data_IF_202543573014
#
_entry.id   IF_202543573014
#
_cell.length_a   1.000
_cell.length_b   1.000
_cell.length_c   1.000
_cell.angle_alpha   90.00
_cell.angle_beta   90.00
_cell.angle_gamma   90.00
#
_symmetry.space_group_name_H-M   'P 1'
#
loop_
_entity.id
_entity.type
_entity.pdbx_description
1 polymer ?
#
# COMPACT_ATOMS: atom_id res chain seq x y z
N UNK A 1 49.33 -26.73 36.97
CA UNK A 1 49.57 -25.02 36.15
C UNK A 1 49.82 -25.39 34.79
N UNK A 2 48.72 -25.62 33.84
CA UNK A 2 47.54 -24.69 33.63
C UNK A 2 46.82 -25.16 32.07
N UNK A 3 46.12 -26.01 32.50
CA UNK A 3 45.32 -26.44 30.67
C UNK A 3 43.86 -25.74 31.13
N UNK A 4 44.57 -24.42 31.33
CA UNK A 4 43.14 -23.05 30.89
C UNK A 4 43.40 -22.32 29.31
N UNK A 5 44.22 -22.15 28.92
CA UNK A 5 44.47 -21.73 27.45
C UNK A 5 43.56 -22.36 26.44
N UNK A 6 43.72 -23.31 26.31
CA UNK A 6 42.74 -24.31 24.88
C UNK A 6 41.54 -23.78 25.16
N UNK A 7 40.67 -24.40 26.36
CA UNK A 7 39.03 -23.91 26.33
C UNK A 7 38.66 -22.53 26.24
N UNK A 8 39.32 -21.60 26.94
CA UNK A 8 38.92 -20.18 26.53
C UNK A 8 39.22 -19.67 25.15
N UNK A 9 40.17 -19.93 24.10
CA UNK A 9 40.10 -20.23 23.13
C UNK A 9 38.85 -20.40 21.97
N UNK A 10 38.61 -21.61 22.30
CA UNK A 10 37.22 -22.08 21.83
C UNK A 10 36.20 -21.17 22.31
N UNK A 11 35.54 -21.29 23.05
CA UNK A 11 34.71 -20.20 23.43
C UNK A 11 35.12 -18.57 23.03
N UNK A 12 36.17 -18.45 22.97
CA UNK A 12 35.72 -16.68 22.09
C UNK A 12 35.85 -16.82 20.35
N UNK A 13 35.83 -18.17 20.14
CA UNK A 13 36.02 -18.26 18.63
C UNK A 13 34.28 -18.36 18.72
N UNK A 14 33.72 -19.26 19.19
CA UNK A 14 32.01 -19.40 19.00
C UNK A 14 31.57 -18.05 19.85
N UNK A 15 31.98 -17.19 20.41
CA UNK A 15 31.67 -15.90 20.81
C UNK A 15 32.02 -15.00 19.75
N UNK A 16 32.53 -15.34 18.63
CA UNK A 16 32.89 -14.07 17.17
C UNK A 16 31.75 -14.37 16.51
N UNK A 17 31.48 -15.69 16.68
CA UNK A 17 30.38 -16.15 15.54
C UNK A 17 28.45 -15.37 16.60
N UNK A 18 28.71 -14.15 16.84
CA UNK A 18 27.80 -13.23 16.87
C UNK A 18 27.03 -13.61 15.51
N UNK A 19 25.65 -13.88 15.60
CA UNK A 19 24.91 -13.62 14.12
C UNK A 19 24.99 -12.23 14.30
N UNK A 20 25.91 -12.16 12.85
CA UNK A 20 25.34 -11.20 12.09
C UNK A 20 23.47 -11.16 11.66
N UNK A 21 22.62 -10.99 12.45
CA UNK A 21 21.68 -11.42 12.06
C UNK A 21 21.31 -10.90 10.50
N UNK A 22 21.22 -12.00 9.52
CA UNK A 22 21.13 -12.22 8.65
C UNK A 22 19.51 -12.93 8.62
N UNK A 23 18.64 -11.19 9.05
CA UNK A 23 17.32 -10.97 8.85
C UNK A 23 16.98 -11.43 7.58
N UNK A 24 16.53 -13.03 7.35
CA UNK A 24 15.86 -13.10 6.20
C UNK A 24 14.73 -12.60 5.77
N UNK A 25 15.37 -11.71 4.24
CA UNK A 25 14.45 -10.83 3.67
C UNK A 25 12.95 -11.60 3.07
N UNK A 26 11.84 -10.64 3.68
CA UNK A 26 10.20 -11.08 3.63
C UNK A 26 10.29 -10.32 2.19
N UNK A 27 9.51 -11.77 1.77
CA UNK A 27 8.94 -11.86 0.67
C UNK A 27 7.24 -10.89 0.91
N UNK A 28 7.27 -9.57 0.24
CA UNK A 28 6.13 -8.41 0.41
C UNK A 28 4.98 -8.88 -0.80
N UNK A 29 5.37 -9.79 -1.48
CA UNK A 29 4.24 -10.32 -2.84
C UNK A 29 2.48 -9.79 -1.74
N UNK A 30 2.13 -11.05 -0.95
CA UNK A 30 1.16 -11.53 -0.15
C UNK A 30 0.22 -9.66 -0.09
N UNK A 31 0.92 -8.57 0.42
CA UNK A 31 0.95 -7.25 1.24
C UNK A 31 1.02 -6.17 -0.03
N UNK A 32 1.81 -6.56 -1.14
CA UNK A 32 1.68 -5.28 -2.05
C UNK A 32 0.40 -5.68 -3.24
N UNK A 33 0.14 -7.08 -3.83
CA UNK A 33 -0.36 -7.68 -4.64
C UNK A 33 -2.13 -6.50 -4.50
N UNK A 34 -2.85 -6.35 -5.94
CA UNK A 34 -3.93 -5.30 -5.55
C UNK A 34 -3.17 -4.16 -5.71
N UNK A 35 -2.54 -3.64 -5.04
CA UNK A 35 -2.73 -2.12 -4.29
C UNK A 35 -1.82 -1.24 -5.11
N UNK A 36 -1.93 -0.14 -5.19
CA UNK A 36 -0.86 1.24 -5.62
C UNK A 36 0.31 1.41 -4.41
N UNK A 37 1.73 1.58 -5.05
CA UNK A 37 2.70 1.27 -4.44
C UNK A 37 3.58 2.86 -4.91
N UNK A 38 3.99 3.37 -4.23
CA UNK A 38 5.00 4.21 -4.49
C UNK A 38 6.63 4.19 -3.70
N UNK A 39 7.44 4.08 -4.66
CA UNK A 39 8.91 3.61 -4.37
C UNK A 39 10.16 4.72 -4.29
N UNK A 40 10.65 4.91 -3.32
CA UNK A 40 11.23 5.83 -2.65
C UNK A 40 12.60 5.43 -2.44
N UNK A 41 13.78 6.30 -3.24
CA UNK A 41 15.36 5.78 -2.48
C UNK A 41 15.59 5.87 -1.31
N UNK A 42 16.42 5.04 -0.67
CA UNK A 42 17.02 5.59 0.89
C UNK A 42 18.23 6.27 0.18
N UNK A 43 18.90 6.32 -1.02
CA UNK A 43 20.17 7.11 -0.85
C UNK A 43 19.22 8.52 -0.54
N UNK A 44 18.69 9.14 -1.18
CA UNK A 44 18.51 10.04 -0.50
C UNK A 44 16.85 10.72 -0.28
N UNK A 45 16.34 10.96 0.52
CA UNK A 45 14.55 10.60 1.05
C UNK A 45 14.28 11.70 -0.06
N UNK A 46 12.89 11.73 -0.01
CA UNK A 46 11.70 12.04 -1.04
C UNK A 46 12.10 12.11 -2.81
N UNK A 47 12.89 11.05 -2.53
CA UNK A 47 12.91 11.25 -4.14
C UNK A 47 12.46 9.83 -4.11
N UNK A 48 11.34 9.85 -5.57
CA UNK A 48 10.46 8.95 -6.09
C UNK A 48 10.60 8.21 -7.38
N UNK A 49 10.55 6.75 -7.36
CA UNK A 49 10.64 6.37 -8.73
C UNK A 49 9.65 6.55 -9.50
N UNK A 50 9.92 7.41 -10.86
CA UNK A 50 9.12 8.38 -11.41
C UNK A 50 9.08 8.10 -12.76
N UNK A 51 7.89 7.57 -13.81
CA UNK A 51 7.72 7.52 -14.76
C UNK A 51 8.01 8.79 -16.10
N UNK A 52 9.18 8.87 -17.19
CA UNK A 52 9.55 9.78 -17.59
C UNK A 52 8.91 9.61 -18.82
N UNK A 53 9.12 10.35 -19.83
CA UNK A 53 8.57 10.40 -21.31
C UNK A 53 9.85 10.23 -21.92
N UNK A 54 11.05 10.11 -21.67
CA UNK A 54 12.09 9.68 -22.58
C UNK A 54 11.99 8.30 -22.87
N UNK A 55 11.77 7.87 -24.19
CA UNK A 55 11.61 6.68 -24.90
C UNK A 55 13.12 5.89 -25.45
N UNK A 56 13.23 5.20 -25.16
CA UNK A 56 14.29 4.13 -26.13
C UNK A 56 13.71 4.04 -27.85
N UNK A 57 14.77 3.73 -28.53
CA UNK A 57 14.79 3.46 -29.88
C UNK A 57 13.56 2.35 -30.19
N UNK A 58 13.08 1.32 -29.14
CA UNK A 58 12.13 0.50 -29.38
C UNK A 58 10.72 0.96 -28.50
N UNK A 59 10.83 2.59 -28.07
CA UNK A 59 9.33 2.86 -27.62
C UNK A 59 8.79 2.41 -26.05
N UNK A 60 10.32 1.86 -25.62
CA UNK A 60 10.28 1.94 -23.96
C UNK A 60 10.69 3.26 -23.58
N UNK A 61 10.20 3.60 -22.28
CA UNK A 61 10.36 4.64 -21.36
C UNK A 61 11.38 4.66 -20.27
N UNK A 62 11.83 5.57 -19.85
CA UNK A 62 13.44 5.16 -19.04
C UNK A 62 12.27 5.74 -17.66
N UNK A 63 13.23 4.99 -16.28
CA UNK A 63 12.63 5.19 -15.20
C UNK A 63 13.62 6.46 -14.38
N UNK A 64 12.85 7.43 -13.80
CA UNK A 64 13.53 8.38 -12.92
C UNK A 64 13.59 8.24 -11.55
N UNK A 65 14.40 8.78 -10.64
CA UNK A 65 13.83 8.53 -9.04
C UNK A 65 14.12 9.98 -8.61
N UNK A 66 12.93 10.80 -8.72
CA UNK A 66 13.06 12.42 -8.28
C UNK A 66 12.45 12.75 -7.21
N UNK A 67 12.76 14.13 -7.13
CA UNK A 67 12.13 14.71 -5.57
C UNK A 67 10.80 15.52 -5.74
N UNK A 68 9.93 14.61 -5.24
CA UNK A 68 8.75 15.04 -5.04
C UNK A 68 8.23 15.26 -3.58
N UNK A 69 7.70 16.11 -3.01
CA UNK A 69 7.01 16.17 -2.25
C UNK A 69 6.07 14.75 -1.43
N UNK A 70 6.22 13.82 -0.82
CA UNK A 70 5.24 12.84 0.25
C UNK A 70 3.85 13.18 -0.63
N UNK A 71 3.31 14.35 0.18
CA UNK A 71 1.91 14.69 0.04
C UNK A 71 1.62 14.61 -1.34
N UNK A 72 2.48 14.84 -2.42
CA UNK A 72 2.17 15.21 -3.89
C UNK A 72 2.35 13.51 -4.48
N UNK A 73 2.82 12.67 -3.98
CA UNK A 73 2.98 11.19 -4.74
C UNK A 73 1.58 10.70 -4.87
N UNK A 74 0.33 10.97 -3.64
CA UNK A 74 -0.43 10.39 -3.80
C UNK A 74 -1.52 10.77 -4.82
N UNK A 75 -1.04 12.32 -5.77
CA UNK A 75 -1.51 12.76 -6.78
C UNK A 75 -1.17 12.97 -8.20
N UNK A 76 -0.07 12.39 -8.31
CA UNK A 76 0.97 12.32 -9.30
C UNK A 76 1.10 10.70 -9.86
N UNK A 77 0.35 10.41 -11.22
CA UNK A 77 0.00 9.44 -11.44
C UNK A 77 1.78 8.43 -12.12
N UNK A 78 2.76 9.58 -12.79
CA UNK A 78 4.10 9.18 -12.95
C UNK A 78 4.25 8.32 -11.70
N UNK A 79 4.36 8.30 -10.91
CA UNK A 79 4.99 7.81 -9.56
C UNK A 79 3.82 6.88 -8.79
N UNK A 80 3.12 6.58 -9.20
CA UNK A 80 2.10 5.42 -8.55
C UNK A 80 2.19 4.35 -9.52
N UNK A 81 2.66 3.14 -8.85
CA UNK A 81 2.52 1.73 -9.62
C UNK A 81 1.70 1.05 -9.24
N UNK A 82 0.82 0.46 -9.90
CA UNK A 82 -0.44 -0.61 -9.84
C UNK A 82 0.90 -2.15 -9.76
N UNK A 83 0.73 -2.66 -8.25
CA UNK A 83 1.11 -3.97 -8.43
C UNK A 83 0.26 -4.90 -8.43
N UNK A 84 0.30 -5.89 -9.37
CA UNK A 84 -0.32 -7.02 -10.15
C UNK A 84 0.26 -8.11 -9.76
N UNK A 85 -0.21 -9.10 -9.32
CA UNK A 85 0.05 -10.40 -8.80
C UNK A 85 0.07 -11.00 -10.72
N UNK A 86 1.13 -11.74 -10.98
CA UNK A 86 1.32 -12.30 -12.17
C UNK A 86 2.19 -13.61 -12.17
N UNK A 87 2.38 -13.99 -13.37
CA UNK A 87 2.52 -15.78 -13.51
C UNK A 87 2.18 -16.82 -12.77
N UNK A 88 0.57 -16.52 -12.63
CA UNK A 88 -0.33 -17.47 -11.83
C UNK A 88 -0.41 -17.23 -10.48
N UNK A 89 -0.11 -15.55 -10.06
CA UNK A 89 0.04 -14.94 -8.40
C UNK A 89 1.63 -15.38 -8.04
N UNK A 90 2.75 -16.24 -8.62
CA UNK A 90 4.02 -15.87 -8.16
C UNK A 90 4.42 -15.33 -7.79
N UNK A 91 4.03 -14.01 -8.93
CA UNK A 91 5.75 -12.88 -8.86
C UNK A 91 4.79 -11.47 -8.68
N UNK A 92 4.85 -10.35 -8.47
CA UNK A 92 4.31 -9.29 -8.91
C UNK A 92 5.15 -8.55 -10.10
N UNK A 93 3.94 -7.79 -10.93
CA UNK A 93 3.90 -6.99 -11.79
C UNK A 93 3.57 -5.54 -11.64
N UNK A 94 4.18 -4.61 -11.72
CA UNK A 94 4.21 -2.97 -11.50
C UNK A 94 3.56 -2.42 -12.74
N UNK A 95 2.58 -1.81 -12.64
CA UNK A 95 2.45 -1.09 -14.09
C UNK A 95 2.25 1.00 -13.19
N UNK A 96 2.42 1.55 -14.15
CA UNK A 96 2.69 2.80 -13.57
C UNK A 96 1.16 3.41 -13.92
N UNK A 97 0.25 3.84 -13.01
CA UNK A 97 -0.84 4.69 -13.40
C UNK A 97 -1.74 5.39 -14.42
N UNK A 98 0.22 6.31 -14.66
CA UNK A 98 0.03 7.10 -15.92
C UNK A 98 -0.23 6.26 -17.18
N UNK A 99 0.39 5.31 -17.61
CA UNK A 99 0.96 4.43 -18.46
C UNK A 99 0.27 2.97 -18.77
N UNK A 100 -1.25 3.10 -18.75
CA UNK A 100 -1.87 1.68 -19.11
C UNK A 100 -1.19 0.41 -19.98
N UNK A 101 -1.49 -0.42 -19.98
CA UNK A 101 -0.25 -1.48 -20.85
C UNK A 101 1.13 -1.36 -20.59
N UNK A 102 1.93 -0.42 -20.13
CA UNK A 102 3.44 -0.31 -19.82
C UNK A 102 3.88 -1.27 -17.89
N UNK A 103 4.42 -2.53 -18.42
CA UNK A 103 4.74 -2.71 -17.06
C UNK A 103 6.52 -2.43 -16.99
N UNK A 104 6.85 -2.50 -15.65
CA UNK A 104 8.30 -2.27 -15.10
C UNK A 104 8.98 -3.38 -15.74
N UNK A 105 10.06 -3.58 -16.56
CA UNK A 105 10.72 -4.54 -16.74
C UNK A 105 12.23 -4.54 -16.70
N UNK A 106 12.84 -5.82 -16.34
CA UNK A 106 14.06 -6.09 -16.15
C UNK A 106 14.80 -6.69 -17.49
N UNK A 107 15.59 -5.69 -17.99
CA UNK A 107 16.94 -6.22 -19.39
C UNK A 107 17.53 -5.57 -19.30
N UNK A 108 17.72 -5.25 -20.67
CA UNK A 108 18.51 -4.62 -22.03
C UNK A 108 17.81 -3.60 -22.64
N UNK A 109 19.26 -2.19 -22.49
CA UNK A 109 18.68 -1.07 -23.56
C UNK A 109 19.37 -1.95 -25.11
N UNK A 110 17.94 -1.10 -25.68
CA UNK A 110 18.35 -1.68 -27.85
C UNK A 110 19.62 -1.44 -27.73
N UNK A 111 20.44 -2.16 -28.42
CA UNK A 111 21.43 -1.69 -28.80
C UNK A 111 23.06 -1.96 -28.07
N UNK A 112 22.52 -1.96 -26.69
CA UNK A 112 23.37 -2.00 -25.58
C UNK A 112 23.24 -3.21 -24.66
N UNK A 113 23.58 -4.95 -24.87
CA UNK A 113 23.22 -5.42 -24.49
C UNK A 113 24.14 -6.09 -23.27
N UNK A 114 24.90 -5.06 -22.56
CA UNK A 114 26.17 -5.33 -21.67
C UNK A 114 25.39 -4.10 -20.62
N UNK A 115 24.80 -3.41 -20.52
CA UNK A 115 24.14 -2.75 -19.80
C UNK A 115 22.11 -3.35 -19.63
N UNK A 116 22.39 -3.21 -18.02
CA UNK A 116 21.43 -4.11 -17.35
C UNK A 116 21.03 -2.65 -17.04
N UNK A 117 19.42 -2.63 -17.31
CA UNK A 117 18.36 -1.84 -17.43
C UNK A 117 17.48 -1.87 -16.35
N UNK A 118 16.47 -0.78 -16.02
CA UNK A 118 14.87 -1.06 -15.40
C UNK A 118 14.15 0.30 -16.53
N UNK A 119 13.20 -0.40 -17.10
CA UNK A 119 12.28 0.80 -17.80
C UNK A 119 10.97 -0.16 -18.12
N UNK A 120 10.00 0.72 -18.76
CA UNK A 120 8.36 0.36 -18.41
C UNK A 120 8.45 0.56 -20.37
N UNK A 121 8.14 -0.84 -20.46
CA UNK A 121 8.01 -1.71 -21.76
C UNK A 121 6.14 -1.99 -21.99
N UNK A 122 5.61 -2.07 -22.92
CA UNK A 122 4.63 -1.89 -23.47
C UNK A 122 4.27 -3.40 -23.48
N UNK A 123 3.31 -4.28 -23.06
CA UNK A 123 2.80 -5.76 -23.07
C UNK A 123 1.73 -5.95 -22.49
N UNK A 124 1.22 -7.09 -23.62
CA UNK A 124 -0.26 -7.40 -23.36
C UNK A 124 -0.12 -9.30 -22.99
N UNK A 125 1.26 -9.63 -22.51
CA UNK A 125 1.80 -11.04 -22.67
C UNK A 125 2.44 -10.76 -21.35
N UNK A 126 2.44 -10.11 -20.52
CA UNK A 126 3.10 -9.96 -19.23
C UNK A 126 3.51 -11.23 -17.95
N UNK A 127 2.21 -11.96 -17.92
CA UNK A 127 2.20 -13.25 -17.38
C UNK A 127 3.52 -14.22 -17.73
N UNK A 128 3.55 -14.27 -19.28
CA UNK A 128 4.49 -15.39 -19.49
C UNK A 128 5.80 -15.11 -19.92
N UNK A 129 6.67 -13.62 -19.15
CA UNK A 129 7.48 -13.02 -19.85
C UNK A 129 8.42 -12.46 -18.15
N UNK A 130 9.02 -13.27 -17.99
CA UNK A 130 9.84 -13.51 -16.79
C UNK A 130 10.52 -12.17 -16.84
N UNK A 131 10.75 -10.83 -17.69
CA UNK A 131 11.32 -9.89 -17.69
C UNK A 131 10.49 -8.66 -17.13
N UNK A 132 8.97 -9.07 -16.44
CA UNK A 132 8.35 -8.30 -16.23
C UNK A 132 7.71 -8.42 -14.71
N UNK A 133 8.53 -10.06 -14.59
CA UNK A 133 8.32 -10.35 -12.91
C UNK A 133 9.03 -9.53 -11.92
N UNK A 134 8.83 -9.65 -10.66
CA UNK A 134 9.65 -9.15 -9.67
C UNK A 134 9.40 -9.39 -8.41
N UNK A 135 10.15 -9.37 -7.55
CA UNK A 135 10.05 -9.68 -6.13
C UNK A 135 10.51 -8.38 -5.60
N UNK A 136 9.60 -8.20 -4.27
CA UNK A 136 10.11 -7.13 -3.09
C UNK A 136 10.13 -7.84 -1.76
N UNK A 137 11.82 -7.59 -1.53
CA UNK A 137 12.20 -8.30 -0.37
C UNK A 137 12.68 -7.11 0.74
N UNK A 138 11.85 -7.23 1.73
CA UNK A 138 12.14 -6.36 2.77
C UNK A 138 12.31 -6.70 4.13
N UNK A 139 13.20 -5.94 4.85
CA UNK A 139 14.23 -6.35 6.08
C UNK A 139 12.74 -6.49 7.24
N UNK A 140 11.89 -6.40 7.09
CA UNK A 140 10.75 -5.97 8.09
C UNK A 140 9.49 -5.67 7.01
N UNK A 141 7.89 -6.22 8.00
CA UNK A 141 6.93 -5.92 6.88
C UNK A 141 6.26 -4.41 7.23
N UNK A 142 7.13 -3.49 7.76
CA UNK A 142 6.74 -2.04 7.82
C UNK A 142 7.66 -1.48 6.43
N UNK A 143 7.99 -2.35 5.41
CA UNK A 143 8.71 -1.70 4.36
C UNK A 143 9.19 -0.82 3.95
N UNK A 144 10.00 0.06 4.75
CA UNK A 144 10.52 0.61 4.92
C UNK A 144 12.12 0.72 4.37
N UNK A 145 13.09 -0.98 4.49
CA UNK A 145 13.93 -0.97 3.76
C UNK A 145 14.05 -2.49 2.52
N UNK A 146 13.64 -2.15 1.49
CA UNK A 146 12.96 -3.39 0.44
C UNK A 146 14.32 -3.35 -0.77
N UNK A 147 14.55 -3.93 -1.27
CA UNK A 147 14.95 -4.70 -2.29
C UNK A 147 14.22 -4.79 -3.53
N UNK A 148 14.32 -4.24 -4.34
CA UNK A 148 13.24 -5.12 -5.91
C UNK A 148 14.50 -6.08 -6.66
N UNK A 149 13.93 -6.90 -6.60
CA UNK A 149 14.72 -8.41 -7.19
C UNK A 149 13.85 -8.61 -8.61
N UNK A 150 14.77 -8.31 -10.10
CA UNK A 150 14.28 -9.15 -10.84
C UNK A 150 14.07 -10.76 -11.30
N UNK A 151 12.86 -10.83 -11.49
CA UNK A 151 13.35 -12.78 -11.76
C UNK A 151 14.10 -12.89 -12.53
N UNK A 152 14.36 -12.45 -13.60
CA UNK A 152 15.11 -12.97 -15.27
C UNK A 152 16.62 -12.40 -14.32
N UNK A 153 16.99 -11.81 -13.83
CA UNK A 153 18.41 -11.93 -12.87
C UNK A 153 18.40 -12.35 -11.57
N UNK A 154 17.42 -13.03 -10.71
CA UNK A 154 17.55 -13.15 -9.46
C UNK A 154 19.28 -14.12 -9.26
N UNK A 155 19.29 -14.66 -10.37
CA UNK A 155 20.35 -15.83 -10.26
C UNK A 155 21.71 -15.15 -10.20
N UNK A 156 21.80 -13.74 -10.89
CA UNK A 156 22.83 -13.51 -10.86
C UNK A 156 23.54 -12.29 -10.09
N UNK A 157 22.60 -11.68 -8.86
CA UNK A 157 22.08 -11.25 -7.88
C UNK A 157 21.76 -9.17 -8.33
N UNK A 158 21.66 -9.40 -9.72
CA UNK A 158 21.12 -7.73 -9.67
C UNK A 158 19.79 -7.72 -9.31
N UNK A 159 20.04 -6.30 -8.86
CA UNK A 159 18.79 -5.76 -8.13
C UNK A 159 18.67 -4.84 -8.66
N UNK A 160 17.28 -4.00 -8.27
CA UNK A 160 16.90 -2.46 -8.82
C UNK A 160 17.88 -1.52 -8.02
N UNK A 161 18.69 -0.37 -8.59
CA UNK A 161 19.36 0.62 -8.16
C UNK A 161 19.13 2.11 -8.05
N UNK A 162 19.01 2.99 -7.31
CA UNK A 162 19.29 4.29 -8.01
C UNK A 162 20.30 4.64 -8.39
N UNK A 163 21.01 4.79 -9.89
CA UNK A 163 21.96 5.08 -10.26
C UNK A 163 22.17 6.15 -10.81
N UNK A 164 23.30 7.41 -10.72
CA UNK A 164 23.90 8.51 -11.48
C UNK A 164 25.25 8.11 -12.64
N UNK A 165 24.60 7.35 -13.35
CA UNK A 165 25.18 6.86 -14.69
C UNK A 165 27.15 6.59 -14.58
N UNK A 166 27.18 6.30 -13.32
CA UNK A 166 28.84 6.30 -12.92
C UNK A 166 29.27 7.66 -12.88
N UNK A 167 29.23 8.61 -12.76
CA UNK A 167 29.26 9.91 -12.70
C UNK A 167 30.33 10.13 -11.03
N UNK A 168 31.60 9.70 -10.82
CA UNK A 168 32.76 9.48 -9.54
C UNK A 168 32.33 10.63 -8.64
N UNK A 169 31.74 11.80 -9.31
CA UNK A 169 31.63 13.03 -8.42
C UNK A 169 30.87 13.54 -7.41
N UNK A 170 29.67 12.23 -7.82
CA UNK A 170 28.31 12.43 -6.83
C UNK A 170 27.15 13.14 -7.32
N UNK A 171 25.97 13.09 -6.76
CA UNK A 171 24.91 13.62 -7.28
C UNK A 171 24.87 15.18 -7.41
N UNK A 172 24.92 15.51 -8.81
CA UNK A 172 25.00 16.86 -9.17
C UNK A 172 23.64 18.30 -9.32
N UNK A 173 22.52 17.43 -8.16
CA UNK A 173 21.48 18.19 -8.11
C UNK A 173 20.35 17.60 -9.37
N UNK A 174 20.63 16.91 -10.31
CA UNK A 174 19.60 16.45 -10.94
C UNK A 174 18.50 15.17 -10.75
N UNK A 175 18.54 13.72 -11.85
CA UNK A 175 17.73 12.69 -11.39
C UNK A 175 18.45 11.69 -11.09
N UNK A 176 18.29 10.81 -10.32
CA UNK A 176 18.70 9.29 -10.21
C UNK A 176 17.81 8.55 -11.73
N UNK A 177 18.68 7.79 -12.21
CA UNK A 177 17.92 6.26 -13.00
C UNK A 177 17.71 5.21 -12.57
N UNK A 178 16.37 4.81 -12.71
CA UNK A 178 16.03 3.36 -12.23
C UNK A 178 17.02 2.33 -13.11
N UNK A 179 17.88 1.46 -12.25
CA UNK A 179 19.08 0.45 -13.16
C UNK A 179 18.94 -0.55 -12.48
N UNK A 180 19.34 -1.13 -13.06
CA UNK A 180 19.69 -3.05 -12.62
C UNK A 180 21.41 -3.08 -12.11
N UNK A 181 21.45 -3.08 -11.15
CA UNK A 181 23.00 -3.01 -10.29
C UNK A 181 23.45 -4.26 -9.18
N UNK A 182 24.44 -4.71 -8.93
CA UNK A 182 25.44 -5.36 -8.28
C UNK A 182 25.18 -4.54 -6.48
N UNK A 183 25.26 -3.18 -6.59
CA UNK A 183 25.79 -2.35 -5.50
C UNK A 183 24.52 -2.44 -4.37
N UNK A 184 24.02 -3.52 -3.43
CA UNK A 184 23.29 -3.22 -2.87
C UNK A 184 23.51 -2.25 -1.65
N UNK A 185 23.94 -1.04 -1.82
CA UNK A 185 24.07 0.27 -0.89
C UNK A 185 23.24 0.94 -1.83
N UNK A 186 22.84 1.10 -2.67
CA UNK A 186 22.15 1.78 -3.90
C UNK A 186 20.76 1.05 -3.73
N UNK A 187 20.38 -0.15 -3.49
CA UNK A 187 19.13 -0.85 -3.56
C UNK A 187 18.39 -1.67 -2.69
N UNK A 188 18.65 -0.38 -2.02
CA UNK A 188 17.41 0.17 -0.80
C UNK A 188 16.54 0.96 -1.05
N UNK A 189 15.27 0.44 -1.28
CA UNK A 189 14.31 1.66 -1.38
C UNK A 189 13.35 1.34 0.03
N UNK A 190 12.33 2.67 0.09
CA UNK A 190 10.94 2.31 1.14
C UNK A 190 9.89 2.46 -0.03
N UNK A 191 9.22 1.32 0.50
CA UNK A 191 8.17 1.01 -0.09
C UNK A 191 6.47 1.59 0.38
N UNK A 192 6.17 2.85 -0.16
CA UNK A 192 4.71 3.20 0.24
C UNK A 192 4.02 2.63 -0.26
N UNK A 193 2.94 1.70 0.32
CA UNK A 193 1.78 0.91 0.32
C UNK A 193 1.23 1.11 1.49
N UNK A 194 0.62 2.21 1.34
CA UNK A 194 -0.44 2.70 2.94
C UNK A 194 -1.08 1.65 2.80
N UNK A 195 -1.43 1.07 4.17
CA UNK A 195 -2.54 0.25 4.63
C UNK A 195 -3.51 1.42 5.12
N UNK A 196 -5.09 1.26 4.90
CA UNK A 196 -6.25 1.84 5.36
C UNK A 196 -5.73 1.30 6.73
N UNK A 197 -5.61 2.29 7.76
CA UNK A 197 -5.52 2.00 8.92
C UNK A 197 -6.89 1.83 9.38
N UNK A 198 -7.22 0.45 10.09
CA UNK A 198 -8.78 0.36 10.49
C UNK A 198 -8.82 -0.29 11.93
N UNK A 199 -9.93 0.44 12.28
CA UNK A 199 -10.32 0.55 13.54
C UNK A 199 -12.21 0.51 14.00
N UNK A 200 -12.30 -0.25 14.65
CA UNK A 200 -13.76 0.18 15.62
C UNK A 200 -13.84 1.27 16.16
N UNK A 201 -14.54 2.55 15.76
CA UNK A 201 -14.52 3.69 16.14
C UNK A 201 -16.15 3.49 16.28
N UNK A 202 -15.87 4.38 17.39
CA UNK A 202 -17.46 4.85 17.88
C UNK A 202 -17.84 5.96 16.93
N UNK A 203 -19.62 5.75 16.45
CA UNK A 203 -20.08 6.29 15.47
C UNK A 203 -21.36 6.73 16.14
N UNK A 204 -21.63 6.39 16.85
CA UNK A 204 -23.12 6.42 17.79
C UNK A 204 -22.71 5.80 19.06
N UNK A 205 -23.92 6.55 19.84
CA UNK A 205 -23.76 6.29 21.66
C UNK A 205 -24.99 6.82 22.15
N UNK A 206 -26.24 5.88 22.18
CA UNK A 206 -27.15 6.73 23.14
C UNK A 206 -27.45 5.56 24.04
N UNK A 207 -28.33 5.85 25.31
CA UNK A 207 -28.63 5.77 26.28
C UNK A 207 -30.03 5.72 26.71
N UNK A 208 -30.88 4.32 27.04
CA UNK A 208 -32.13 4.49 27.05
C UNK A 208 -32.52 4.63 28.68
N UNK A 209 -32.85 5.33 29.68
CA UNK A 209 -32.68 5.72 31.14
C UNK A 209 -34.31 4.84 31.32
N UNK A 210 -35.49 5.05 30.31
CA UNK A 210 -36.42 4.17 30.75
C UNK A 210 -36.58 2.93 30.79
N UNK A 211 -38.09 2.85 31.14
CA UNK A 211 -38.13 1.43 31.31
C UNK A 211 -38.71 0.58 29.73
N UNK A 212 -39.01 1.18 29.05
CA UNK A 212 -39.58 0.65 27.63
C UNK A 212 -38.50 0.75 26.68
N UNK A 213 -38.91 0.14 25.54
CA UNK A 213 -38.10 0.40 24.15
C UNK A 213 -37.92 1.55 23.78
N UNK A 214 -36.95 2.23 23.07
CA UNK A 214 -37.06 3.82 22.55
C UNK A 214 -36.18 3.48 20.45
N UNK A 215 -36.59 4.00 19.72
CA UNK A 215 -36.15 4.39 18.83
C UNK A 215 -35.42 5.53 18.28
N UNK A 216 -33.97 5.40 17.74
CA UNK A 216 -33.35 6.27 17.60
C UNK A 216 -32.51 6.06 16.37
N UNK A 217 -32.34 7.09 14.69
CA UNK A 217 -31.88 7.68 13.93
C UNK A 217 -30.56 7.72 14.37
N UNK A 218 -29.49 7.01 13.15
CA UNK A 218 -28.37 7.73 12.98
C UNK A 218 -27.52 7.36 11.66
N UNK A 219 -27.13 8.21 11.48
CA UNK A 219 -26.30 7.72 10.24
C UNK A 219 -24.65 7.61 10.21
N UNK A 220 -24.19 7.08 9.12
CA UNK A 220 -23.03 6.83 9.00
C UNK A 220 -22.56 6.82 7.48
N UNK A 221 -21.14 7.16 7.42
CA UNK A 221 -20.58 7.52 5.94
C UNK A 221 -20.07 5.87 5.58
N UNK A 222 -20.19 4.99 4.43
CA UNK A 222 -19.72 4.12 3.60
C UNK A 222 -19.31 4.32 2.56
N UNK A 223 -17.85 4.63 2.72
CA UNK A 223 -16.90 4.71 1.22
C UNK A 223 -15.85 6.09 1.55
N UNK A 224 -15.09 6.42 0.62
CA UNK A 224 -14.13 7.28 0.52
C UNK A 224 -14.84 8.33 1.56
N UNK A 225 -14.60 9.43 2.35
CA UNK A 225 -14.53 10.75 2.64
C UNK A 225 -12.99 11.30 2.90
N UNK A 226 -13.06 12.62 2.20
CA UNK A 226 -11.50 13.02 2.65
C UNK A 226 -11.75 14.41 3.72
N UNK A 227 -10.49 13.75 4.88
CA UNK A 227 -10.45 14.77 6.13
C UNK A 227 -10.39 15.99 6.10
N UNK A 228 -10.11 16.64 4.74
CA UNK A 228 -9.22 17.96 5.09
C UNK A 228 -10.38 18.64 4.15
N UNK A 229 -10.97 19.84 5.07
CA UNK A 229 -11.68 20.94 3.83
C UNK A 229 -11.11 21.49 2.84
N UNK A 230 -9.56 21.10 2.79
CA UNK A 230 -8.93 21.38 1.29
C UNK A 230 -9.31 21.04 -0.03
N UNK A 231 -10.14 21.68 -0.50
CA UNK A 231 -10.78 21.46 -2.31
C UNK A 231 -10.14 20.86 -2.73
N UNK A 232 -9.46 19.80 -3.19
CA UNK A 232 -8.87 18.74 -4.32
C UNK A 232 -9.24 18.44 -5.23
N UNK A 233 -9.10 18.70 -6.32
CA UNK A 233 -9.72 17.83 -7.49
C UNK A 233 -8.86 16.38 -7.27
N UNK A 234 -9.72 15.12 -6.93
CA UNK A 234 -9.49 14.31 -7.37
C UNK A 234 -9.81 13.67 -8.96
N UNK A 235 -7.99 12.86 -8.95
CA UNK A 235 -7.87 12.44 -9.99
C UNK A 235 -8.40 11.35 -10.56
N UNK A 236 -8.65 10.30 -12.07
CA UNK A 236 -8.91 9.14 -11.87
C UNK A 236 -7.63 8.50 -11.49
N UNK A 237 -6.78 8.52 -11.37
CA UNK A 237 -5.93 7.72 -10.62
C UNK A 237 -5.26 7.65 -8.85
N UNK A 238 -6.16 8.71 -8.30
CA UNK A 238 -6.37 8.85 -7.16
C UNK A 238 -6.95 7.99 -6.68
N UNK A 239 -8.35 8.03 -7.13
CA UNK A 239 -9.48 6.88 -7.45
C UNK A 239 -8.79 5.57 -7.57
N UNK A 240 -8.13 5.37 -8.83
CA UNK A 240 -7.52 4.06 -9.05
C UNK A 240 -7.07 3.13 -7.61
N UNK A 241 -6.42 4.17 -6.96
CA UNK A 241 -5.07 4.13 -5.70
C UNK A 241 -5.66 3.54 -4.41
N UNK A 242 -7.07 4.27 -4.13
CA UNK A 242 -7.84 4.46 -3.01
C UNK A 242 -8.72 3.14 -3.48
N UNK A 243 -9.02 2.22 -4.63
CA UNK A 243 -9.85 1.55 -4.88
C UNK A 243 -9.14 0.06 -4.65
N UNK A 244 -8.18 0.47 -5.25
CA UNK A 244 -6.99 -1.06 -4.83
C UNK A 244 -6.49 -1.45 -3.60
N UNK A 245 -6.60 -0.34 -2.66
CA UNK A 245 -6.15 -0.32 -0.63
C UNK A 245 -7.72 -0.62 -0.64
N UNK A 246 -8.51 -0.63 -0.74
CA UNK A 246 -10.01 -0.87 -0.32
C UNK A 246 -10.19 -2.19 -1.41
N UNK A 247 -10.24 -2.86 -2.28
CA UNK A 247 -9.98 -4.23 -2.42
C UNK A 247 -9.19 -4.85 -1.57
N UNK A 248 -7.62 -4.68 -0.76
CA UNK A 248 -7.47 -5.58 -0.03
C UNK A 248 -8.41 -5.46 1.53
N UNK A 249 -9.09 -4.65 1.45
CA UNK A 249 -10.10 -4.17 2.60
C UNK A 249 -11.60 -4.42 2.77
N UNK A 250 -12.23 -4.99 1.74
CA UNK A 250 -13.52 -4.58 2.02
C UNK A 250 -14.33 -5.19 0.21
N UNK A 251 -14.56 -6.33 -0.44
CA UNK A 251 -14.55 -6.43 -1.62
C UNK A 251 -16.26 -5.86 -2.02
N UNK A 252 -17.48 -5.74 -0.97
CA UNK A 252 -18.53 -4.74 -1.15
C UNK A 252 -17.92 -3.53 -1.65
N UNK A 253 -17.05 -2.18 -0.58
CA UNK A 253 -16.80 -1.23 -0.61
C UNK A 253 -16.21 -0.89 -2.12
N UNK A 254 -15.04 -1.58 -2.89
CA UNK A 254 -14.33 -2.21 -3.88
C UNK A 254 -15.70 -1.96 -5.04
N UNK A 255 -16.59 -2.68 -4.80
CA UNK A 255 -17.35 -2.77 -6.19
C UNK A 255 -18.53 -1.28 -5.67
N UNK A 256 -18.87 -0.73 -5.19
CA UNK A 256 -19.79 0.49 -4.62
C UNK A 256 -19.14 1.73 -5.48
N UNK A 257 -17.86 1.35 -5.39
CA UNK A 257 -16.76 2.47 -5.74
C UNK A 257 -16.07 2.31 -7.07
N UNK A 258 -15.43 1.63 -7.36
CA UNK A 258 -15.91 1.44 -9.09
C UNK A 258 -16.76 1.93 -9.94
N UNK A 259 -17.93 1.34 -9.63
CA UNK A 259 -19.13 2.20 -10.30
C UNK A 259 -19.61 3.65 -10.27
N UNK A 260 -18.92 3.70 -9.36
CA UNK A 260 -19.36 5.35 -8.73
C UNK A 260 -17.99 6.30 -9.44
N UNK A 261 -17.14 5.56 -10.13
CA UNK A 261 -15.96 6.52 -10.39
C UNK A 261 -15.70 6.63 -12.01
N UNK A 262 -16.21 5.53 -12.44
CA UNK A 262 -16.96 5.43 -13.99
C UNK A 262 -17.52 6.47 -14.46
N UNK A 263 -18.20 7.39 -13.29
CA UNK A 263 -19.40 8.59 -13.66
C UNK A 263 -18.79 9.63 -13.22
N UNK A 264 -17.72 9.81 -12.65
CA UNK A 264 -17.39 11.30 -11.77
C UNK A 264 -16.21 11.53 -12.36
N UNK A 265 -15.78 12.26 -13.27
CA UNK A 265 -15.11 13.85 -13.35
C UNK A 265 -15.39 14.51 -12.82
N UNK A 266 -15.46 15.58 -11.40
CA UNK A 266 -15.75 16.57 -10.94
C UNK A 266 -14.47 17.17 -9.50
N UNK A 267 -14.73 18.11 -9.55
CA UNK A 267 -13.75 18.35 -8.56
C UNK A 267 -14.10 18.64 -7.17
N UNK A 268 -14.78 18.14 -6.70
CA UNK A 268 -15.98 17.74 -5.05
C UNK A 268 -16.31 16.26 -5.24
N UNK A 269 -15.40 15.59 -4.73
CA UNK A 269 -15.76 14.16 -4.96
C UNK A 269 -15.75 13.54 -3.52
N UNK A 270 -17.51 12.81 -3.00
CA UNK A 270 -17.16 12.25 -2.20
C UNK A 270 -17.94 10.96 -2.05
N UNK A 271 -17.18 9.97 -2.96
CA UNK A 271 -18.06 8.43 -3.04
C UNK A 271 -18.11 7.87 -1.60
N UNK A 272 -18.83 8.55 -0.41
CA UNK A 272 -18.77 7.90 0.21
C UNK A 272 -20.76 7.99 0.39
N UNK A 273 -21.31 7.30 0.75
CA UNK A 273 -22.90 7.16 0.52
C UNK A 273 -23.06 7.33 2.47
N UNK A 274 -23.70 8.06 2.63
CA UNK A 274 -24.36 8.56 4.07
C UNK A 274 -25.55 7.23 4.14
N UNK A 275 -25.60 6.51 5.32
CA UNK A 275 -26.95 5.65 5.21
C UNK A 275 -27.63 6.01 6.68
N UNK A 276 -28.42 6.26 6.20
CA UNK A 276 -29.15 6.47 7.89
C UNK A 276 -29.63 5.02 7.87
N UNK A 277 -29.83 4.63 9.61
CA UNK A 277 -30.10 3.60 10.13
C UNK A 277 -30.99 3.72 11.37
N UNK A 278 -31.56 3.21 11.77
CA UNK A 278 -33.01 3.03 12.55
C UNK A 278 -32.28 1.98 14.28
N UNK A 279 -31.98 2.31 15.41
CA UNK A 279 -31.89 1.04 16.22
C UNK A 279 -32.77 1.45 17.34
N UNK A 280 -33.05 0.19 17.55
CA UNK A 280 -33.92 0.32 19.20
C UNK A 280 -33.18 -0.12 20.30
N UNK A 281 -33.80 0.64 21.21
CA UNK A 281 -32.42 0.91 22.44
C UNK A 281 -33.58 0.28 23.63
N UNK A 282 -33.24 -1.04 24.20
CA UNK A 282 -34.06 -1.81 24.79
C UNK A 282 -34.19 -0.32 26.57
N UNK A 283 -35.30 -0.91 27.04
CA UNK A 283 -35.03 -0.30 28.44
C UNK A 283 -33.94 -0.36 29.20
N UNK A 284 -33.32 0.66 29.79
CA UNK A 284 -32.26 0.72 30.97
C UNK A 284 -31.19 0.26 30.17
N UNK A 285 -30.83 0.73 29.24
CA UNK A 285 -29.01 0.17 28.38
C UNK A 285 -29.01 1.65 27.02
N UNK A 286 -27.86 1.48 27.71
CA UNK A 286 -26.70 1.77 26.84
C UNK A 286 -26.51 1.18 25.77
N UNK A 287 -26.31 1.61 23.96
CA UNK A 287 -25.92 1.45 22.88
C UNK A 287 -24.51 1.97 22.50
N UNK A 288 -23.89 1.81 22.22
CA UNK A 288 -22.29 1.93 21.45
C UNK A 288 -22.19 0.99 20.07
N UNK A 289 -22.06 2.24 19.16
CA UNK A 289 -21.86 1.28 17.43
C UNK A 289 -21.43 1.74 17.58
N UNK A 290 -20.17 1.11 16.87
CA UNK A 290 -18.52 1.20 16.43
C UNK A 290 -18.79 1.10 14.92
N UNK A 291 -18.21 1.46 13.52
CA UNK A 291 -18.28 0.93 12.53
C UNK A 291 -16.58 1.26 12.20
N UNK A 292 -16.55 0.07 11.29
CA UNK A 292 -14.97 0.18 11.05
C UNK A 292 -14.73 0.94 10.24
N UNK A 293 -13.50 1.34 10.40
CA UNK A 293 -13.22 3.02 9.91
C UNK A 293 -11.53 2.74 9.34
N UNK A 294 -11.56 2.98 8.22
CA UNK A 294 -9.44 2.97 7.84
C UNK A 294 -9.18 4.27 7.24
N UNK A 295 -7.84 4.50 7.59
CA UNK A 295 -7.42 5.85 7.32
C UNK A 295 -6.57 5.55 6.24
N UNK A 296 -6.35 6.31 4.91
CA UNK A 296 -5.34 6.02 3.74
C UNK A 296 -4.80 7.46 3.96
N UNK A 297 -3.18 7.54 4.31
CA UNK A 297 -2.65 8.62 4.24
C UNK A 297 -3.01 9.60 5.22
N UNK A 298 -3.83 9.31 6.18
CA UNK A 298 -4.29 10.73 7.16
C UNK A 298 -5.04 11.76 6.60
N UNK A 299 -5.55 10.90 4.84
CA UNK A 299 -6.29 12.33 4.44
C UNK A 299 -7.57 12.11 3.69
N UNK A 300 -7.37 10.78 3.90
CA UNK A 300 -9.14 10.00 3.65
C UNK A 300 -9.40 8.82 4.67
N UNK A 301 -10.48 9.37 5.41
CA UNK A 301 -11.12 8.58 5.78
C UNK A 301 -12.04 7.05 5.33
N UNK A 302 -12.39 6.07 5.36
CA UNK A 302 -12.32 4.85 4.88
C UNK A 302 -13.65 3.57 5.71
N UNK A 303 -14.80 4.54 5.60
CA UNK A 303 -16.01 3.87 6.11
C UNK A 303 -16.39 2.16 5.43
N UNK A 304 -16.14 1.26 6.48
CA UNK A 304 -16.76 -0.18 5.78
C UNK A 304 -18.24 -0.04 6.20
N UNK A 305 -19.04 -1.19 5.70
CA UNK A 305 -20.54 -1.48 5.66
C UNK A 305 -20.11 -2.48 7.03
N UNK A 306 -19.33 -2.53 8.18
CA UNK A 306 -18.95 -3.76 9.16
C UNK A 306 -19.09 -2.95 10.29
N UNK A 307 -19.89 -3.55 11.05
CA UNK A 307 -20.09 -2.92 12.41
C UNK A 307 -20.04 -3.66 13.56
N UNK A 308 -19.48 -3.47 14.93
CA UNK A 308 -20.05 -3.94 16.46
C UNK A 308 -20.88 -2.85 16.98
N UNK A 309 -21.71 -3.46 17.48
CA UNK A 309 -22.40 -3.34 18.70
C UNK A 309 -22.31 -3.76 20.33
N UNK A 310 -22.44 -2.43 20.66
CA UNK A 310 -22.34 -3.26 22.47
C UNK A 310 -23.44 -2.33 23.10
N UNK A 311 -24.25 -3.59 23.80
CA UNK A 311 -24.91 -3.27 24.47
C UNK A 311 -24.38 -3.22 26.20
N UNK A 312 -25.11 -2.42 26.64
CA UNK A 312 -24.35 -2.32 28.30
C UNK A 312 -25.68 -2.14 28.83
N UNK A 313 -26.16 -2.91 29.99
CA UNK A 313 -27.12 -2.52 30.78
C UNK A 313 -26.79 -1.67 32.01
N UNK A 314 -27.32 -0.86 32.17
CA UNK A 314 -27.39 0.04 33.38
C UNK A 314 -27.95 -0.33 34.46
N UNK A 315 -28.31 -1.08 34.32
CA UNK A 315 -28.79 -2.31 36.21
C UNK A 315 -27.62 -3.33 36.72
N UNK A 316 -26.10 -3.05 35.90
CA UNK A 316 -25.31 -4.02 36.49
C UNK A 316 -25.09 -5.57 35.52
N UNK A 317 -25.61 -5.53 34.23
CA UNK A 317 -24.98 -6.76 33.70
C UNK A 317 -24.06 -6.93 33.00
N UNK A 318 -23.73 -7.70 32.32
CA UNK A 318 -22.98 -8.19 31.26
C UNK A 318 -23.10 -7.72 29.70
N UNK A 319 -22.27 -7.25 29.73
CA UNK A 319 -22.32 -6.26 28.29
C UNK A 319 -22.01 -7.01 27.12
N UNK A 320 -23.08 -6.62 25.80
CA UNK A 320 -22.97 -7.72 24.81
C UNK A 320 -22.70 -6.68 23.55
N UNK A 321 -22.09 -7.95 23.03
CA UNK A 321 -21.21 -7.46 21.35
C UNK A 321 -21.44 -8.47 20.47
N UNK A 322 -21.97 -7.88 19.56
CA UNK A 322 -22.04 -8.20 18.41
C UNK A 322 -21.62 -7.82 17.25
N UNK A 323 -21.02 -8.34 16.12
CA UNK A 323 -20.69 -7.25 14.62
C UNK A 323 -21.53 -7.90 13.81
N UNK A 324 -21.79 -7.12 12.85
CA UNK A 324 -23.37 -7.23 11.93
C UNK A 324 -22.60 -6.28 10.55
N UNK A 325 -22.90 -6.67 9.65
CA UNK A 325 -23.13 -6.03 8.59
C UNK A 325 -24.24 -5.67 7.95
N UNK A 326 -24.10 -4.02 7.67
CA UNK A 326 -25.39 -3.34 6.51
C UNK A 326 -25.22 -2.25 5.88
N UNK A 327 -25.55 -2.97 4.37
CA UNK A 327 -25.20 -2.74 2.93
C UNK A 327 -26.35 -1.70 2.84
N UNK A 328 -27.59 -1.43 3.83
CA UNK A 328 -28.68 -0.99 2.89
C UNK A 328 -29.38 0.00 4.49
N UNK A 329 -29.89 0.81 3.83
CA UNK A 329 -30.13 1.49 4.94
C UNK A 329 -31.63 0.65 5.63
N UNK A 330 -31.22 -0.24 6.88
CA UNK A 330 -31.85 -0.74 7.53
C UNK A 330 -32.46 -0.45 9.09
N UNK A 331 -33.23 -1.11 9.44
CA UNK A 331 -33.60 -1.08 10.48
C UNK A 331 -32.82 -1.94 11.30
N UNK A 332 -31.89 -2.06 12.84
CA UNK A 332 -31.58 -2.75 13.65
C UNK A 332 -32.28 -3.11 14.65
N UNK A 333 -32.73 -4.51 15.07
CA UNK A 333 -33.32 -4.62 15.92
C UNK A 333 -31.72 -5.07 17.34
N UNK A 334 -32.19 -4.73 18.26
CA UNK A 334 -30.67 -4.93 18.71
C UNK A 334 -30.96 -6.42 20.11
#
# INVERSE_FOLDING_TARGET
MRPVCAKMLVWLMLCSFLPASTQALIDMKERLKDRVVHVETLIHRGRWLWQNDNKDHGGSRYLFIDLIAERQTYYEPRVQFQARACAGGKYLCFEPLSLPHYYLTAGFPTGAPSKYTVKLQYSTYVDNDNRFHWKVMCENDKMEKCQFVPVRFESDGYLMVADNWGKDGGYSGGHYDATLGKDVSKAWFRVHAPNPTDGYREVYSNTNTGTTEQEAEYSTTIGVSQTQTTTHSITNTVSVEIGGAFKAFSASASASIEVAWEHASSSTFEAAKTVTHKIKIPGRTKVVLKQLIGKYADTFDVGDDKYQIEEIPLDGGAARKRRIRLLKPTFIRV
#
